data_IF_326489014612
#
_entry.id   IF_326489014612
#
_cell.length_a   1.000
_cell.length_b   1.000
_cell.length_c   1.000
_cell.angle_alpha   90.00
_cell.angle_beta   90.00
_cell.angle_gamma   90.00
#
_symmetry.space_group_name_H-M   'P 1'
#
loop_
_entity.id
_entity.type
_entity.pdbx_description
1 polymer ?
#
# COMPACT_ATOMS: atom_id res chain seq x y z
N UNK A 1 14.73 5.43 13.81
CA UNK A 1 14.52 4.71 12.87
C UNK A 1 12.87 4.17 12.42
N UNK A 2 12.25 4.61 11.38
CA UNK A 2 10.88 3.07 11.60
C UNK A 2 11.05 1.51 11.16
N UNK A 3 10.61 1.04 11.53
CA UNK A 3 10.46 -0.22 11.28
C UNK A 3 9.54 -1.00 10.14
N UNK A 4 8.70 0.16 9.40
CA UNK A 4 8.12 0.03 8.54
C UNK A 4 7.39 1.17 7.80
N UNK A 5 7.70 1.40 6.39
CA UNK A 5 7.32 2.85 5.64
C UNK A 5 5.98 2.58 4.88
N UNK A 6 4.82 2.79 5.24
CA UNK A 6 3.63 2.70 4.98
C UNK A 6 2.96 3.66 3.38
N UNK A 7 3.27 3.57 2.50
CA UNK A 7 3.17 4.90 1.69
C UNK A 7 1.49 4.36 1.35
N UNK A 8 0.98 5.69 0.61
CA UNK A 8 -0.18 6.34 0.65
C UNK A 8 -0.26 6.07 -0.72
N UNK A 9 -1.50 5.62 -1.41
CA UNK A 9 -2.29 6.01 -2.65
C UNK A 9 -1.92 6.94 -3.22
N UNK A 10 -2.00 7.42 -4.48
CA UNK A 10 -2.65 9.09 -4.79
C UNK A 10 -3.56 8.60 -5.80
N UNK A 11 -4.73 9.02 -5.33
CA UNK A 11 -6.16 8.94 -5.96
C UNK A 11 -6.03 10.08 -7.17
N UNK A 12 -5.49 10.01 -8.49
CA UNK A 12 -5.25 10.58 -9.37
C UNK A 12 -6.46 11.80 -9.60
N UNK A 13 -7.36 10.10 -9.82
CA UNK A 13 -8.59 10.35 -10.60
C UNK A 13 -9.27 11.25 -9.77
N UNK A 14 -9.28 11.71 -8.35
CA UNK A 14 -10.20 12.73 -7.60
C UNK A 14 -9.09 13.91 -7.51
N UNK A 15 -8.43 14.55 -7.93
CA UNK A 15 -7.42 15.08 -7.83
C UNK A 15 -7.99 16.21 -9.23
N UNK A 16 -8.89 16.62 -8.41
CA UNK A 16 -9.13 18.35 -9.32
C UNK A 16 -8.44 19.29 -9.14
N UNK A 17 -7.87 19.69 -7.84
CA UNK A 17 -6.98 20.53 -7.81
C UNK A 17 -5.80 20.24 -7.90
N UNK A 18 -4.69 20.57 -8.74
CA UNK A 18 -3.32 20.10 -8.50
C UNK A 18 -2.67 20.75 -6.88
N UNK A 19 -2.62 20.18 -6.33
CA UNK A 19 -1.88 20.70 -5.05
C UNK A 19 -0.34 20.86 -5.45
N UNK A 20 0.41 20.06 -6.42
CA UNK A 20 1.68 19.77 -6.57
C UNK A 20 1.42 20.32 -8.11
N UNK A 21 2.86 20.70 -8.99
CA UNK A 21 3.08 21.58 -9.52
C UNK A 21 2.92 19.79 -10.81
N UNK A 22 3.76 18.80 -10.58
CA UNK A 22 3.30 17.44 -11.75
C UNK A 22 3.83 16.67 -10.72
N UNK A 23 3.07 15.23 -11.49
CA UNK A 23 3.34 13.95 -10.27
C UNK A 23 5.06 13.90 -10.06
N UNK A 24 6.01 14.37 -11.24
CA UNK A 24 7.26 14.17 -11.36
C UNK A 24 7.67 14.96 -10.11
N UNK A 25 7.50 16.36 -9.75
CA UNK A 25 7.81 16.89 -8.61
C UNK A 25 7.30 15.81 -7.29
N UNK A 26 6.05 15.37 -7.42
CA UNK A 26 5.55 14.67 -6.06
C UNK A 26 6.76 13.56 -5.93
N UNK A 27 7.01 13.23 -6.50
CA UNK A 27 7.92 11.60 -6.79
C UNK A 27 9.33 12.20 -5.89
N UNK A 28 9.78 12.95 -6.54
CA UNK A 28 11.09 13.74 -6.32
C UNK A 28 10.95 14.06 -5.01
N UNK A 29 9.76 14.37 -4.02
CA UNK A 29 9.82 15.53 -3.46
C UNK A 29 9.33 14.12 -2.04
N UNK A 30 8.66 13.49 -2.49
CA UNK A 30 7.49 12.31 -1.49
C UNK A 30 8.00 10.72 -1.74
N UNK A 31 8.06 10.41 -2.97
CA UNK A 31 8.28 9.22 -3.46
C UNK A 31 9.16 7.88 -3.00
N UNK A 32 9.75 7.10 -3.13
CA UNK A 32 11.00 6.36 -2.77
C UNK A 32 11.57 6.12 -3.87
N UNK A 33 12.05 6.93 -4.44
CA UNK A 33 13.21 7.23 -5.28
C UNK A 33 14.53 5.95 -5.07
N UNK A 34 15.55 5.51 -6.00
CA UNK A 34 16.26 4.54 -6.03
C UNK A 34 17.26 5.49 -4.75
N UNK A 35 17.53 6.43 -4.36
CA UNK A 35 18.45 6.64 -3.38
C UNK A 35 17.84 6.58 -2.47
N UNK A 36 16.65 6.88 -2.20
CA UNK A 36 16.06 6.42 -0.67
C UNK A 36 15.89 4.76 -0.62
N UNK A 37 15.58 4.01 -1.50
CA UNK A 37 15.41 2.91 -1.35
C UNK A 37 16.85 2.20 -0.91
N UNK A 38 18.12 2.71 -1.68
CA UNK A 38 19.21 2.18 -0.72
C UNK A 38 18.86 2.21 0.76
N UNK A 39 18.80 3.60 1.27
CA UNK A 39 18.81 3.64 2.81
C UNK A 39 18.01 2.63 3.54
N UNK A 40 16.84 2.49 2.52
CA UNK A 40 15.82 1.64 3.20
C UNK A 40 16.56 0.25 3.37
N UNK A 41 17.05 0.05 2.26
CA UNK A 41 17.60 -1.33 2.33
C UNK A 41 18.33 -1.28 3.64
N UNK A 42 19.89 -0.23 3.24
CA UNK A 42 21.16 -0.34 4.63
C UNK A 42 20.24 -0.85 5.78
N UNK A 43 18.87 0.13 6.36
CA UNK A 43 18.57 -0.41 7.24
C UNK A 43 17.32 -1.28 8.00
N UNK A 44 17.14 -2.16 6.71
CA UNK A 44 16.46 -3.33 6.61
C UNK A 44 14.60 -3.06 7.15
N UNK A 45 14.19 -1.60 6.37
CA UNK A 45 13.00 -1.16 6.86
C UNK A 45 11.55 -1.91 5.92
N UNK A 46 11.05 -2.09 5.96
CA UNK A 46 10.02 -2.72 5.36
C UNK A 46 8.96 -1.85 4.60
N UNK A 47 8.54 -2.24 3.53
CA UNK A 47 7.78 -1.32 2.62
C UNK A 47 6.54 -1.92 2.56
N UNK A 48 5.16 -0.85 3.05
CA UNK A 48 3.56 -1.75 2.67
C UNK A 48 3.13 -0.28 1.82
N UNK A 49 2.06 -0.99 0.93
CA UNK A 49 1.30 0.04 0.40
C UNK A 49 -0.09 -0.44 0.33
N UNK A 50 -1.22 -0.04 -0.10
CA UNK A 50 -2.47 -0.80 -0.06
C UNK A 50 -2.72 -1.01 -1.44
N UNK A 51 -2.21 -0.79 -2.32
CA UNK A 51 -2.65 -1.22 -3.80
C UNK A 51 -3.66 -0.46 -4.17
N UNK A 52 -3.33 -0.40 -5.86
CA UNK A 52 -2.79 -0.10 -6.97
C UNK A 52 -1.32 1.05 -6.69
N UNK A 53 -0.46 0.35 -6.87
CA UNK A 53 0.71 1.41 -7.14
C UNK A 53 1.00 1.96 -8.26
N UNK A 54 0.81 3.59 -8.27
CA UNK A 54 1.34 4.00 -9.25
C UNK A 54 3.38 4.17 -9.16
N UNK A 55 3.46 3.15 -10.05
CA UNK A 55 5.01 3.50 -10.12
C UNK A 55 5.41 4.52 -10.94
N UNK A 56 6.76 4.78 -10.46
CA UNK A 56 7.12 6.41 -10.55
C UNK A 56 6.75 7.62 -9.76
N UNK A 57 5.40 7.30 -9.41
CA UNK A 57 4.78 8.45 -8.70
C UNK A 57 5.33 8.04 -6.91
N UNK A 58 4.42 7.22 -6.18
CA UNK A 58 5.03 6.89 -5.02
C UNK A 58 6.35 6.17 -4.59
N UNK A 59 6.51 5.77 -6.01
CA UNK A 59 7.84 4.23 -5.60
C UNK A 59 8.53 3.99 -6.60
N UNK A 60 9.73 4.11 -7.45
CA UNK A 60 10.05 3.48 -8.49
C UNK A 60 9.94 1.78 -8.76
N UNK A 61 10.15 1.35 -9.79
CA UNK A 61 9.92 0.02 -9.97
C UNK A 61 10.80 -1.04 -8.94
N UNK A 62 12.18 -0.51 -8.60
CA UNK A 62 13.13 -1.31 -7.84
C UNK A 62 12.48 -1.66 -6.41
N UNK A 63 11.31 -0.87 -5.78
CA UNK A 63 10.81 -1.35 -5.12
C UNK A 63 9.90 -2.63 -4.81
N UNK A 64 9.66 -2.97 -6.07
CA UNK A 64 9.24 -4.07 -5.85
C UNK A 64 9.57 -5.13 -6.02
N UNK A 65 11.04 -5.28 -6.15
CA UNK A 65 12.08 -6.06 -5.89
C UNK A 65 12.29 -6.29 -4.97
N UNK A 66 12.04 -4.98 -4.01
CA UNK A 66 12.83 -5.47 -2.73
C UNK A 66 12.21 -6.22 -2.05
N UNK A 67 13.52 -7.36 -1.28
CA UNK A 67 13.05 -8.67 -0.35
C UNK A 67 11.80 -8.05 0.64
N UNK A 68 12.21 -6.82 1.16
CA UNK A 68 10.98 -6.66 2.32
C UNK A 68 9.78 -5.97 2.03
N UNK A 69 9.45 -5.85 1.02
CA UNK A 69 8.60 -4.77 0.15
C UNK A 69 7.33 -6.12 0.45
N UNK A 70 6.53 -5.97 1.03
CA UNK A 70 5.33 -6.48 1.77
C UNK A 70 4.02 -6.21 0.60
N UNK A 71 3.86 -5.45 -0.34
CA UNK A 71 2.77 -4.61 -1.20
C UNK A 71 1.97 -5.92 -1.65
N UNK A 72 2.27 -7.06 -2.82
CA UNK A 72 1.20 -7.63 -2.74
C UNK A 72 0.40 -9.08 -1.76
N UNK A 73 1.83 -8.98 -0.91
CA UNK A 73 1.45 -10.36 0.34
C UNK A 73 -0.06 -9.49 0.95
N UNK A 74 0.62 -8.09 1.12
CA UNK A 74 -0.47 -7.19 1.83
C UNK A 74 -2.12 -7.49 1.14
N UNK A 75 -1.85 -6.84 0.19
CA UNK A 75 -3.01 -7.32 -1.09
C UNK A 75 -3.62 -8.16 -0.73
N UNK A 76 -3.73 -9.42 -1.00
CA UNK A 76 -3.92 -10.77 -0.80
C UNK A 76 -4.22 -10.81 0.70
N UNK A 77 -3.57 -10.63 1.91
CA UNK A 77 -3.81 -10.92 3.10
C UNK A 77 -5.14 -9.90 3.41
N UNK A 78 -5.33 -8.47 2.79
CA UNK A 78 -6.31 -7.45 2.70
C UNK A 78 -7.60 -8.34 2.35
N UNK A 79 -7.57 -9.46 1.52
CA UNK A 79 -8.81 -9.87 0.99
C UNK A 79 -9.59 -10.56 1.99
N UNK A 80 -8.44 -11.94 2.65
CA UNK A 80 -8.73 -12.83 3.64
C UNK A 80 -9.43 -12.00 4.96
N UNK A 81 -8.43 -10.96 4.95
CA UNK A 81 -9.17 -10.44 6.74
C UNK A 81 -10.66 -9.58 6.01
N UNK A 82 -10.95 -9.32 5.27
CA UNK A 82 -12.26 -8.85 4.79
C UNK A 82 -12.87 -9.88 5.31
N UNK A 83 -12.89 -10.96 4.49
CA UNK A 83 -13.72 -11.84 4.53
C UNK A 83 -14.14 -12.55 5.84
N UNK A 84 -12.81 -12.36 6.76
CA UNK A 84 -12.77 -12.78 8.18
C UNK A 84 -13.68 -11.89 8.88
N UNK A 85 -13.55 -10.86 8.72
CA UNK A 85 -14.28 -9.30 9.60
C UNK A 85 -15.59 -9.61 9.07
N UNK A 86 -16.19 -9.97 8.02
CA UNK A 86 -17.63 -10.11 7.08
C UNK A 86 -18.30 -11.33 8.10
N UNK A 87 -17.56 -12.51 7.85
CA UNK A 87 -17.55 -13.48 8.42
C UNK A 87 -17.80 -13.14 10.25
N UNK A 88 -17.24 -12.91 11.14
CA UNK A 88 -17.05 -12.50 12.37
C UNK A 88 -18.23 -11.61 12.58
N UNK A 89 -18.90 -10.17 11.88
CA UNK A 89 -19.69 -9.54 11.95
C UNK A 89 -21.00 -10.46 11.39
N UNK A 90 -21.37 -11.43 11.21
CA UNK A 90 -22.29 -11.91 10.46
C UNK A 90 -23.59 -12.37 11.36
N UNK A 91 -24.73 -11.80 11.70
CA UNK A 91 -26.05 -12.33 12.30
C UNK A 91 -25.65 -14.25 12.67
N UNK A 92 -25.48 -14.38 13.94
CA UNK A 92 -25.69 -16.09 13.91
C UNK A 92 -26.93 -16.23 13.72
N UNK A 93 -27.35 -16.31 12.54
CA UNK A 93 -28.55 -17.23 12.35
C UNK A 93 -28.38 -18.96 12.40
N UNK A 94 -29.11 -19.06 13.38
CA UNK A 94 -29.41 -20.93 13.41
C UNK A 94 -29.89 -20.94 12.22
N UNK A 95 -29.45 -22.49 11.99
CA UNK A 95 -30.23 -22.98 10.82
C UNK A 95 -31.92 -23.26 10.94
N UNK A 96 -31.88 -23.31 11.92
CA UNK A 96 -33.46 -23.61 12.19
C UNK A 96 -34.69 -22.26 11.80
N UNK A 97 -33.66 -20.86 11.54
CA UNK A 97 -34.21 -20.17 10.67
C UNK A 97 -34.74 -19.86 9.41
N UNK A 98 -33.99 -21.02 8.80
CA UNK A 98 -34.05 -20.85 7.35
C UNK A 98 -34.87 -22.11 7.09
N UNK A 99 -35.36 -22.94 7.75
CA UNK A 99 -36.44 -23.81 7.92
C UNK A 99 -38.11 -23.22 7.34
#
# INVERSE_FOLDING_TARGET
>A
KPDVIYLLRIQMERQRDQFFPSLHEYHRIYGVTEERLNTIRQRGIYIMHPGPVNRGVELVDAVMTYEKTLINQQVENGIATRMAVLHWLQPRTTVREID
#
